data_IF_899534435642
#
_entry.id   IF_899534435642
#
_cell.length_a   1.000
_cell.length_b   1.000
_cell.length_c   1.000
_cell.angle_alpha   90.00
_cell.angle_beta   90.00
_cell.angle_gamma   90.00
#
_symmetry.space_group_name_H-M   'P 1'
#
loop_
_entity.id
_entity.type
_entity.pdbx_description
1 polymer ?
#
# COMPACT_ATOMS: atom_id res chain seq x y z
N UNK A 1 26.14 38.45 -20.16
CA UNK A 1 25.89 37.65 -21.04
C UNK A 1 25.56 36.28 -19.86
N UNK A 2 24.12 35.74 -20.11
CA UNK A 2 23.73 34.78 -19.36
C UNK A 2 23.84 33.58 -20.00
N UNK A 3 24.34 32.77 -19.83
CA UNK A 3 24.80 31.35 -20.42
C UNK A 3 23.45 30.45 -19.48
N UNK A 4 22.58 29.46 -20.34
CA UNK A 4 21.58 28.77 -19.71
C UNK A 4 22.07 27.73 -19.64
N UNK A 5 21.93 26.50 -18.96
CA UNK A 5 22.56 24.89 -19.36
C UNK A 5 21.64 24.66 -20.24
N UNK A 6 22.49 24.00 -21.30
CA UNK A 6 22.34 23.01 -22.14
C UNK A 6 21.42 21.79 -21.52
N UNK A 7 19.97 21.44 -21.25
CA UNK A 7 19.39 20.28 -21.13
C UNK A 7 19.42 18.71 -22.39
N UNK A 8 20.72 18.23 -22.05
CA UNK A 8 21.21 17.03 -23.01
C UNK A 8 19.79 16.13 -23.16
N UNK A 9 19.48 16.32 -24.50
CA UNK A 9 18.46 15.43 -24.76
C UNK A 9 18.76 14.05 -25.40
N UNK A 10 18.20 12.86 -25.16
CA UNK A 10 18.37 11.69 -26.59
C UNK A 10 18.11 12.19 -27.27
N UNK A 11 18.31 10.66 -28.45
CA UNK A 11 17.69 10.74 -29.78
C UNK A 11 16.44 10.36 -30.01
N UNK A 12 15.35 9.99 -28.73
CA UNK A 12 14.06 10.14 -29.08
C UNK A 12 13.22 11.61 -28.10
N UNK A 13 14.04 12.51 -28.12
CA UNK A 13 13.67 13.84 -27.63
C UNK A 13 12.99 13.87 -25.74
N UNK A 14 13.05 12.60 -24.73
CA UNK A 14 12.78 12.54 -23.61
C UNK A 14 13.93 13.14 -22.70
N UNK A 15 13.51 13.90 -21.91
CA UNK A 15 14.35 14.87 -20.65
C UNK A 15 14.85 13.43 -19.87
N UNK A 16 16.22 13.23 -20.10
CA UNK A 16 17.17 11.92 -18.95
C UNK A 16 17.01 12.91 -17.65
N UNK A 17 16.08 12.03 -17.10
CA UNK A 17 16.38 11.92 -15.21
C UNK A 17 17.68 11.72 -15.19
N UNK A 18 18.21 12.06 -13.82
CA UNK A 18 19.53 11.42 -13.71
C UNK A 18 19.27 10.59 -12.84
N UNK A 19 19.63 9.03 -13.05
CA UNK A 19 19.69 7.64 -12.36
C UNK A 19 20.13 8.29 -10.88
N UNK A 20 19.73 9.13 -9.99
CA UNK A 20 20.12 9.06 -8.53
C UNK A 20 20.04 7.95 -7.83
N UNK A 21 20.90 6.98 -7.51
CA UNK A 21 20.93 5.52 -6.80
C UNK A 21 21.14 6.42 -5.48
N UNK A 22 19.65 6.30 -4.55
CA UNK A 22 19.75 6.07 -3.44
C UNK A 22 19.54 5.24 -2.78
N UNK A 23 21.41 5.21 -2.06
CA UNK A 23 21.39 4.63 -1.37
C UNK A 23 20.64 4.55 0.19
N UNK A 24 19.52 3.62 0.36
CA UNK A 24 18.86 3.69 1.30
C UNK A 24 19.89 3.73 2.61
N UNK A 25 19.99 4.72 3.62
CA UNK A 25 20.24 4.82 5.00
C UNK A 25 19.80 3.42 6.06
N UNK A 26 20.61 2.85 6.40
CA UNK A 26 20.31 1.97 7.11
C UNK A 26 20.21 2.78 8.93
N UNK A 27 18.63 3.58 8.53
CA UNK A 27 18.65 4.20 10.38
C UNK A 27 17.41 4.95 10.56
N UNK A 28 16.78 4.44 10.42
CA UNK A 28 15.17 5.20 11.03
C UNK A 28 14.98 3.96 12.18
N UNK A 29 15.38 3.89 13.52
CA UNK A 29 14.79 3.31 14.52
C UNK A 29 13.27 3.75 14.56
N UNK A 30 11.99 2.94 13.98
CA UNK A 30 10.19 2.80 15.02
C UNK A 30 10.58 2.18 15.74
N UNK A 31 10.97 3.02 16.89
CA UNK A 31 10.25 2.96 18.93
C UNK A 31 9.68 1.60 19.30
N UNK A 32 10.45 0.37 20.01
CA UNK A 32 10.00 -0.43 20.05
C UNK A 32 8.81 -0.40 20.79
N UNK A 33 7.82 -1.30 20.09
CA UNK A 33 6.29 -1.67 20.94
C UNK A 33 6.73 -3.08 21.21
N UNK A 34 6.43 -2.93 22.42
CA UNK A 34 6.39 -3.68 23.80
C UNK A 34 4.65 -4.19 23.54
N UNK A 35 3.83 -4.78 23.15
CA UNK A 35 2.75 -5.43 23.45
C UNK A 35 2.66 -6.49 23.59
N UNK A 36 2.37 -6.93 25.15
CA UNK A 36 2.13 -8.14 25.59
C UNK A 36 0.72 -8.92 25.03
N UNK A 37 0.47 -10.06 24.26
CA UNK A 37 -0.37 -10.19 24.30
C UNK A 37 -0.41 -11.56 25.29
N UNK A 38 -1.17 -11.56 26.30
CA UNK A 38 -1.65 -12.91 27.63
C UNK A 38 -2.93 -13.04 27.67
N UNK A 39 -3.60 -13.87 26.83
CA UNK A 39 -4.67 -14.55 26.80
C UNK A 39 -4.62 -15.68 27.56
N UNK A 40 -5.48 -15.38 28.68
CA UNK A 40 -5.79 -16.67 29.60
C UNK A 40 -7.09 -16.66 29.80
N UNK A 41 -7.85 -17.92 29.42
CA UNK A 41 -8.88 -18.61 29.37
C UNK A 41 -9.70 -18.96 30.54
N UNK A 42 -10.49 -18.20 31.15
CA UNK A 42 -11.18 -18.83 32.33
C UNK A 42 -12.90 -18.97 31.97
N UNK A 43 -13.00 -20.44 31.61
CA UNK A 43 -14.31 -20.66 31.85
C UNK A 43 -15.13 -20.56 33.09
N UNK A 44 -16.49 -19.86 32.63
CA UNK A 44 -17.23 -20.06 34.23
C UNK A 44 -18.48 -19.67 33.38
N UNK A 45 -19.70 -19.94 33.76
CA UNK A 45 -21.08 -19.53 34.01
C UNK A 45 -22.35 -19.47 32.95
N UNK A 46 -22.54 -20.69 33.15
CA UNK A 46 -24.16 -20.69 32.81
C UNK A 46 -25.19 -20.25 33.54
N UNK A 47 -26.04 -19.41 32.59
CA UNK A 47 -27.08 -18.29 33.03
C UNK A 47 -28.00 -17.60 31.63
N UNK A 48 -28.99 -18.39 31.39
CA UNK A 48 -29.96 -17.70 30.51
C UNK A 48 -30.94 -17.36 31.65
N UNK A 49 -31.69 -15.93 31.26
CA UNK A 49 -32.82 -15.65 31.01
C UNK A 49 -33.19 -14.59 30.18
N UNK A 50 -34.37 -15.14 28.88
CA UNK A 50 -35.14 -13.82 28.74
C UNK A 50 -35.26 -12.81 27.36
N UNK A 51 -36.30 -12.72 26.60
CA UNK A 51 -36.14 -12.90 25.34
C UNK A 51 -37.01 -10.75 25.33
N UNK A 52 -36.14 -9.97 24.97
CA UNK A 52 -37.27 -8.46 24.62
C UNK A 52 -36.21 -7.68 24.38
N UNK A 53 -35.90 -7.07 22.96
CA UNK A 53 -35.99 -5.85 22.91
C UNK A 53 -35.28 -5.70 21.96
N UNK A 54 -35.97 -5.44 20.59
CA UNK A 54 -35.76 -4.00 19.41
C UNK A 54 -34.64 -4.12 18.61
N UNK A 55 -34.54 -3.95 17.65
CA UNK A 55 -33.75 -3.63 16.52
C UNK A 55 -32.48 -2.50 16.85
N UNK A 56 -31.24 -3.69 17.10
CA UNK A 56 -29.74 -2.91 17.49
C UNK A 56 -29.58 -2.54 15.54
N UNK A 57 -30.41 -1.07 14.98
CA UNK A 57 -29.91 -0.96 13.92
C UNK A 57 -28.68 -0.84 13.99
N UNK A 58 -27.34 -1.88 13.63
CA UNK A 58 -26.70 -1.67 12.95
C UNK A 58 -26.13 0.31 12.80
N UNK A 59 -25.49 0.58 13.24
CA UNK A 59 -25.20 2.13 12.49
C UNK A 59 -23.83 1.82 11.01
N UNK A 60 -24.73 1.85 9.97
CA UNK A 60 -23.26 1.81 9.29
C UNK A 60 -22.01 2.15 9.17
N UNK A 61 -21.26 1.64 9.70
CA UNK A 61 -20.42 2.10 10.25
C UNK A 61 -19.24 2.46 8.77
N UNK A 62 -18.64 3.41 8.54
CA UNK A 62 -17.71 3.71 7.60
C UNK A 62 -16.67 2.61 6.84
N UNK A 63 -17.22 1.79 6.13
CA UNK A 63 -17.48 0.66 5.43
C UNK A 63 -16.64 0.97 4.49
N UNK A 64 -15.12 1.79 4.02
CA UNK A 64 -14.84 2.68 2.98
C UNK A 64 -14.21 0.93 2.51
N UNK A 65 -14.59 1.13 1.13
CA UNK A 65 -14.27 -0.28 0.04
C UNK A 65 -13.31 0.47 -0.48
N UNK A 66 -12.45 -0.38 -1.36
CA UNK A 66 -11.33 0.18 -2.95
C UNK A 66 -12.09 1.67 -3.98
N UNK A 67 -13.35 1.05 -4.04
CA UNK A 67 -14.03 2.10 -5.15
C UNK A 67 -13.89 3.39 -4.14
N UNK A 68 -14.26 3.89 -3.13
CA UNK A 68 -14.30 4.53 -2.42
C UNK A 68 -13.16 5.11 -2.14
N UNK A 69 -12.28 4.44 -1.39
CA UNK A 69 -10.74 4.91 -1.08
C UNK A 69 -10.28 5.51 -2.93
N UNK A 70 -10.12 4.98 -3.94
CA UNK A 70 -10.09 5.60 -5.52
C UNK A 70 -10.95 6.82 -5.02
N UNK A 71 -12.02 6.83 -5.23
CA UNK A 71 -12.98 8.34 -5.29
C UNK A 71 -12.48 9.67 -4.32
N UNK A 72 -12.04 9.17 -3.08
CA UNK A 72 -11.38 10.00 -2.39
C UNK A 72 -9.96 10.52 -2.99
N UNK A 73 -9.02 9.70 -3.66
CA UNK A 73 -8.06 10.26 -4.24
C UNK A 73 -8.86 10.88 -5.51
N UNK A 74 -9.49 10.47 -5.94
CA UNK A 74 -9.57 11.40 -7.66
C UNK A 74 -10.23 12.64 -7.33
N UNK A 75 -11.23 12.86 -6.30
CA UNK A 75 -11.85 14.34 -5.67
C UNK A 75 -10.62 15.20 -5.26
N UNK A 76 -9.22 14.62 -5.10
CA UNK A 76 -8.17 15.47 -4.76
C UNK A 76 -8.34 15.60 -2.91
N UNK A 77 -9.18 15.12 -2.65
CA UNK A 77 -9.06 15.23 -0.58
C UNK A 77 -7.89 14.16 -0.27
N UNK A 78 -7.11 13.14 -1.03
CA UNK A 78 -5.84 12.43 -0.38
C UNK A 78 -4.58 13.26 -1.57
N UNK A 79 -3.82 13.46 -0.30
CA UNK A 79 -2.63 13.45 -0.99
C UNK A 79 -1.49 12.61 -1.33
N UNK A 80 -0.70 12.63 -2.44
CA UNK A 80 -0.24 11.10 -2.41
C UNK A 80 0.95 10.71 -1.30
N UNK A 81 0.75 9.75 -0.87
CA UNK A 81 0.96 8.76 0.66
C UNK A 81 0.82 7.20 0.84
N UNK A 82 1.06 6.66 1.90
CA UNK A 82 0.38 5.29 2.23
C UNK A 82 -0.79 5.50 3.16
N UNK A 83 -2.24 4.99 2.75
CA UNK A 83 -2.70 5.52 3.58
C UNK A 83 -3.22 3.79 4.19
N UNK A 84 -4.48 3.70 4.98
CA UNK A 84 -5.24 2.68 5.23
C UNK A 84 -6.37 2.98 5.91
N UNK A 85 -7.24 1.69 5.37
CA UNK A 85 -8.64 1.50 6.18
C UNK A 85 -8.93 0.21 6.94
N UNK A 86 -10.13 0.13 7.40
CA UNK A 86 -10.34 -1.36 7.65
C UNK A 86 -11.49 -1.82 6.97
N UNK A 87 -11.68 -2.85 6.23
CA UNK A 87 -12.42 -3.51 5.30
C UNK A 87 -13.68 -4.36 5.93
N UNK A 88 -14.37 -4.09 6.32
CA UNK A 88 -15.85 -5.31 6.76
C UNK A 88 -15.51 -6.61 6.26
N UNK A 89 -15.69 -7.16 7.27
CA UNK A 89 -15.39 -9.14 7.13
C UNK A 89 -16.39 -9.68 6.28
N UNK A 90 -16.93 -8.71 5.20
CA UNK A 90 -17.80 -9.34 4.58
C UNK A 90 -17.17 -10.37 3.44
N UNK A 91 -18.45 -11.20 3.22
CA UNK A 91 -17.85 -12.05 1.55
C UNK A 91 -17.53 -11.10 0.63
N UNK A 92 -16.20 -11.15 0.01
CA UNK A 92 -16.26 -10.51 -1.09
C UNK A 92 -15.58 -9.16 -1.11
N UNK A 93 -15.27 -8.51 -0.02
CA UNK A 93 -14.89 -7.58 0.39
C UNK A 93 -13.27 -6.75 -0.06
N UNK A 94 -12.69 -8.65 -0.11
CA UNK A 94 -11.53 -8.32 -0.23
C UNK A 94 -11.36 -9.39 -1.56
N UNK A 95 -9.98 -8.96 -2.48
CA UNK A 95 -9.46 -9.29 -3.48
C UNK A 95 -10.82 -8.70 -4.75
N UNK A 96 -11.71 -7.91 -4.59
CA UNK A 96 -12.47 -7.13 -5.41
C UNK A 96 -11.35 -6.65 -6.06
N UNK A 97 -11.31 -6.70 -7.68
CA UNK A 97 -10.50 -5.90 -8.59
C UNK A 97 -10.96 -4.70 -9.27
N UNK A 98 -12.10 -4.55 -9.78
CA UNK A 98 -13.15 -3.43 -9.97
C UNK A 98 -12.65 -2.60 -9.68
N UNK A 99 -11.82 -2.12 -9.12
CA UNK A 99 -11.01 -0.63 -9.07
C UNK A 99 -10.15 -0.28 -9.80
N UNK A 100 -9.20 -1.40 -10.09
CA UNK A 100 -8.58 -1.13 -11.13
C UNK A 100 -8.85 -0.43 -12.92
N UNK A 101 -10.24 -1.17 -13.24
CA UNK A 101 -10.59 -0.12 -14.03
C UNK A 101 -11.61 1.07 -14.08
N UNK A 102 -11.87 1.21 -13.09
CA UNK A 102 -11.94 2.51 -12.94
C UNK A 102 -11.18 3.29 -12.25
N UNK A 103 -9.88 3.44 -12.11
CA UNK A 103 -8.14 4.19 -12.14
C UNK A 103 -7.73 3.84 -13.38
N UNK A 104 -7.85 3.02 -14.17
CA UNK A 104 -7.30 3.17 -15.53
C UNK A 104 -8.54 4.23 -16.38
N UNK A 105 -9.43 4.37 -16.17
CA UNK A 105 -10.55 5.25 -16.28
C UNK A 105 -10.62 6.60 -16.15
N UNK A 106 -9.47 7.17 -15.04
CA UNK A 106 -9.03 8.10 -14.38
C UNK A 106 -7.49 8.47 -15.34
N UNK A 107 -6.65 7.62 -15.72
CA UNK A 107 -5.81 7.78 -15.87
C UNK A 107 -4.51 7.36 -15.24
N UNK A 108 -5.01 6.36 -14.06
CA UNK A 108 -4.50 5.97 -13.54
C UNK A 108 -3.70 4.68 -13.63
N UNK A 109 -2.67 4.08 -13.10
CA UNK A 109 -2.42 2.90 -13.27
C UNK A 109 -2.38 2.14 -11.86
N UNK A 110 -3.08 0.56 -11.69
CA UNK A 110 -3.44 0.40 -10.66
C UNK A 110 -2.95 -0.41 -10.54
N UNK A 111 -2.16 -1.32 -9.22
CA UNK A 111 -1.91 -2.31 -8.76
C UNK A 111 -2.28 -3.27 -7.64
N UNK A 112 -2.76 -4.30 -7.84
CA UNK A 112 -3.22 -5.08 -6.57
C UNK A 112 -2.30 -5.94 -5.52
N UNK A 113 -1.76 -5.92 -4.50
CA UNK A 113 -1.37 -6.73 -4.04
C UNK A 113 -1.99 -7.74 -3.12
N UNK A 114 -1.93 -8.88 -3.46
CA UNK A 114 -2.85 -9.63 -2.35
C UNK A 114 -2.25 -10.27 -1.76
N UNK A 115 -2.02 -9.92 -0.14
CA UNK A 115 -1.13 -10.13 1.18
C UNK A 115 -1.62 -12.11 1.82
N UNK A 116 -2.34 -11.86 1.30
CA UNK A 116 -2.66 -13.55 1.26
C UNK A 116 -1.47 -14.59 0.28
N UNK A 117 -1.24 -14.13 -0.41
CA UNK A 117 0.05 -15.10 -1.18
C UNK A 117 1.44 -14.63 -0.77
N UNK A 118 1.67 -13.47 0.00
CA UNK A 118 2.78 -13.41 0.73
C UNK A 118 3.15 -13.52 2.28
N UNK A 119 3.77 -14.40 2.51
CA UNK A 119 3.89 -14.69 4.65
C UNK A 119 5.33 -14.62 5.18
N UNK A 120 6.35 -14.48 4.07
CA UNK A 120 7.41 -13.80 4.04
C UNK A 120 8.24 -12.99 3.24
N UNK A 121 9.39 -12.43 3.64
CA UNK A 121 9.90 -11.55 2.48
C UNK A 121 10.34 -12.07 0.93
N UNK A 122 10.41 -13.32 0.63
CA UNK A 122 10.83 -13.67 -0.38
C UNK A 122 9.65 -14.15 -1.14
N UNK A 123 8.19 -14.46 -0.45
CA UNK A 123 7.29 -14.64 -1.41
C UNK A 123 6.27 -13.16 -1.96
N UNK A 124 6.83 -11.88 -0.59
CA UNK A 124 6.52 -10.60 -0.95
C UNK A 124 7.25 -10.05 -2.02
N UNK A 125 8.20 -9.92 -2.30
CA UNK A 125 9.16 -9.74 -3.26
C UNK A 125 8.73 -10.50 -4.71
N UNK A 126 8.41 -11.76 -4.61
CA UNK A 126 8.03 -12.27 -5.54
C UNK A 126 6.24 -11.42 -6.10
N UNK A 127 6.04 -11.70 -4.95
CA UNK A 127 4.35 -11.11 -5.49
C UNK A 127 4.43 -9.78 -6.00
N UNK A 128 5.47 -8.57 -5.49
CA UNK A 128 6.02 -7.53 -6.18
C UNK A 128 6.30 -7.48 -8.08
N UNK A 129 7.25 -8.75 -7.89
CA UNK A 129 7.90 -8.84 -9.24
C UNK A 129 6.38 -9.13 -10.23
N UNK A 130 6.15 -10.14 -9.77
CA UNK A 130 4.45 -10.60 -10.91
C UNK A 130 3.47 -9.29 -11.16
N UNK A 131 3.45 -8.42 -9.93
CA UNK A 131 2.28 -7.64 -10.04
C UNK A 131 2.92 -6.09 -10.48
N UNK A 132 3.94 -6.07 -10.45
CA UNK A 132 4.58 -4.58 -11.22
C UNK A 132 5.07 -4.97 -12.36
N UNK A 133 5.16 -6.14 -13.39
CA UNK A 133 5.18 -6.97 -14.30
C UNK A 133 6.94 -6.32 -14.29
N UNK A 134 7.89 -6.60 -13.29
CA UNK A 134 9.60 -6.25 -13.10
C UNK A 134 10.26 -6.93 -14.37
N UNK A 135 11.51 -6.25 -14.70
CA UNK A 135 12.63 -6.98 -15.42
C UNK A 135 13.21 -8.16 -14.55
N UNK A 136 12.94 -8.94 -15.48
CA UNK A 136 14.26 -10.36 -14.37
C UNK A 136 15.37 -9.71 -13.54
N UNK A 137 15.44 -10.20 -12.13
CA UNK A 137 16.08 -9.72 -11.45
C UNK A 137 15.85 -8.74 -10.76
N UNK A 138 15.16 -7.22 -10.83
CA UNK A 138 14.86 -6.68 -10.30
C UNK A 138 14.15 -6.58 -8.83
N UNK A 139 13.94 -7.26 -8.44
CA UNK A 139 13.82 -7.98 -7.04
C UNK A 139 14.35 -8.68 -6.24
N UNK A 140 15.15 -8.85 -6.44
CA UNK A 140 16.42 -9.45 -5.49
C UNK A 140 16.28 -9.81 -3.72
N UNK A 141 15.94 -8.29 -4.06
CA UNK A 141 15.79 -8.03 -2.31
C UNK A 141 14.95 -6.53 -1.84
N UNK A 142 15.18 -5.93 -0.79
CA UNK A 142 14.00 -4.85 -0.95
C UNK A 142 15.00 -3.88 -1.24
N UNK A 143 16.03 -3.54 -1.83
CA UNK A 143 16.88 -2.03 -2.24
C UNK A 143 16.51 -2.20 -3.88
N UNK A 144 16.70 -3.15 -4.24
CA UNK A 144 16.36 -3.62 -5.74
C UNK A 144 15.16 -3.72 -6.00
N UNK A 145 14.04 -4.04 -4.85
CA UNK A 145 12.74 -3.63 -5.55
C UNK A 145 12.53 -2.40 -5.26
N UNK A 146 12.85 -1.05 -4.29
CA UNK A 146 12.61 -0.28 -4.27
C UNK A 146 13.14 0.54 -5.18
N UNK A 147 13.92 0.72 -5.54
CA UNK A 147 14.68 1.43 -6.76
C UNK A 147 13.91 0.98 -8.20
N UNK A 148 13.20 -0.87 -8.39
CA UNK A 148 13.01 -0.36 -9.45
C UNK A 148 11.43 -0.17 -8.95
N UNK A 149 10.68 0.11 -7.93
CA UNK A 149 9.18 0.93 -7.75
C UNK A 149 9.86 2.28 -7.95
N UNK A 150 10.54 3.07 -7.81
CA UNK A 150 10.90 4.18 -7.61
C UNK A 150 11.02 4.09 -9.48
N UNK A 151 11.05 3.63 -10.11
CA UNK A 151 10.93 3.46 -11.55
C UNK A 151 10.52 2.68 -12.63
N UNK A 152 9.45 3.22 -12.74
CA UNK A 152 8.12 2.40 -13.46
C UNK A 152 8.38 2.52 -14.97
N UNK A 153 9.62 3.35 -15.32
CA UNK A 153 9.47 3.45 -17.05
C UNK A 153 8.99 2.46 -17.89
N UNK A 154 8.83 1.32 -17.66
CA UNK A 154 8.61 0.65 -18.30
C UNK A 154 6.76 0.34 -18.32
N UNK A 155 6.14 0.10 -17.38
CA UNK A 155 4.73 0.83 -17.15
C UNK A 155 4.18 2.06 -16.88
N UNK A 156 4.16 2.48 -17.90
CA UNK A 156 3.83 4.53 -17.54
C UNK A 156 2.30 4.54 -17.66
N UNK A 157 2.20 5.20 -16.13
CA UNK A 157 0.70 6.01 -15.79
C UNK A 157 0.94 7.49 -16.80
N UNK A 158 -0.24 8.05 -16.71
CA UNK A 158 -0.45 9.56 -17.38
C UNK A 158 -0.43 10.20 -16.38
N UNK A 159 -1.34 10.14 -15.32
CA UNK A 159 -1.75 10.92 -14.15
C UNK A 159 -1.51 10.35 -13.09
N UNK A 160 -0.86 9.21 -12.64
CA UNK A 160 -0.11 8.54 -11.37
C UNK A 160 -0.36 7.52 -11.31
N UNK A 161 -0.03 6.41 -9.95
CA UNK A 161 0.21 5.26 -9.87
C UNK A 161 -0.58 4.85 -8.44
N UNK A 162 -1.49 3.84 -8.31
CA UNK A 162 -2.42 3.77 -7.01
C UNK A 162 -1.99 2.25 -6.97
N UNK A 163 -1.61 2.12 -5.90
CA UNK A 163 -0.93 0.74 -4.92
C UNK A 163 -2.13 0.02 -3.71
N UNK A 164 -2.90 -0.68 -3.90
CA UNK A 164 -3.50 -1.84 -3.42
C UNK A 164 -3.19 -2.28 -2.86
N UNK A 165 -2.71 -2.80 -1.19
CA UNK A 165 -2.21 -3.90 -0.73
C UNK A 165 -2.99 -4.37 0.67
N UNK A 166 -3.83 -5.06 0.17
CA UNK A 166 -4.83 -6.17 1.04
C UNK A 166 -4.60 -7.14 1.56
N UNK A 167 -4.96 -7.54 3.26
CA UNK A 167 -4.69 -8.43 3.80
C UNK A 167 -3.33 -8.60 4.20
N UNK A 168 -2.79 -7.18 4.39
CA UNK A 168 -1.54 -7.16 4.87
C UNK A 168 -1.18 -7.50 5.83
N UNK A 169 -1.67 -8.10 6.80
CA UNK A 169 -1.82 -8.71 8.46
C UNK A 169 -1.26 -10.10 8.35
N UNK A 170 -1.57 -10.49 7.14
CA UNK A 170 -0.94 -11.97 6.96
C UNK A 170 0.18 -12.27 7.07
N UNK A 171 1.18 -11.32 6.18
CA UNK A 171 2.56 -11.09 6.75
C UNK A 171 2.85 -10.65 7.71
N UNK A 172 2.10 -9.55 8.18
CA UNK A 172 2.28 -8.82 9.55
C UNK A 172 2.58 -9.85 10.87
N UNK A 173 1.79 -10.94 10.86
CA UNK A 173 1.28 -11.95 11.70
C UNK A 173 2.69 -13.37 11.44
N UNK A 174 3.06 -13.65 10.22
CA UNK A 174 4.11 -14.72 9.89
C UNK A 174 5.29 -13.76 10.19
N UNK A 175 5.84 -12.61 9.82
CA UNK A 175 7.24 -12.07 9.50
C UNK A 175 7.00 -10.83 10.07
N UNK A 176 7.12 -10.42 11.20
CA UNK A 176 6.82 -8.81 11.84
C UNK A 176 7.87 -7.91 10.75
N UNK A 177 9.35 -8.63 10.81
CA UNK A 177 10.40 -7.65 10.47
C UNK A 177 9.95 -7.26 9.12
N UNK A 178 10.10 -8.17 7.49
CA UNK A 178 9.41 -8.38 6.56
C UNK A 178 8.25 -6.87 6.22
N UNK A 179 7.55 -7.59 7.31
CA UNK A 179 6.29 -6.40 7.29
C UNK A 179 6.86 -4.77 7.44
N UNK A 180 7.76 -4.41 8.25
CA UNK A 180 8.11 -3.00 8.60
C UNK A 180 9.21 -2.81 7.11
N UNK A 181 9.93 -3.41 6.53
CA UNK A 181 10.78 -3.66 5.37
C UNK A 181 9.48 -2.64 4.09
N UNK A 182 8.64 -3.62 4.32
CA UNK A 182 7.26 -3.29 3.45
C UNK A 182 7.13 -1.45 3.45
N UNK A 183 6.64 -1.42 4.44
CA UNK A 183 6.42 -0.27 4.78
C UNK A 183 7.08 0.77 4.50
N UNK A 184 8.23 0.63 5.09
CA UNK A 184 10.02 1.17 4.65
C UNK A 184 9.83 1.97 3.40
N UNK A 185 9.72 0.57 2.52
CA UNK A 185 9.86 0.38 1.22
C UNK A 185 8.80 1.45 0.35
N UNK A 186 7.74 0.97 0.62
CA UNK A 186 6.67 2.00 -0.22
C UNK A 186 6.70 3.65 0.66
N UNK A 187 7.14 3.74 1.79
CA UNK A 187 7.21 5.46 2.21
C UNK A 187 8.15 6.25 1.40
N UNK A 188 9.04 5.49 0.90
CA UNK A 188 10.20 5.89 0.17
C UNK A 188 10.23 6.21 -1.21
N UNK A 189 9.43 4.83 -1.31
CA UNK A 189 8.57 5.06 -2.77
C UNK A 189 7.37 6.36 -3.51
N UNK A 190 6.51 6.02 -2.43
CA UNK A 190 5.91 7.02 -2.40
C UNK A 190 6.53 8.54 -1.90
N UNK A 191 7.59 8.93 -1.32
CA UNK A 191 8.34 10.10 -1.29
C UNK A 191 8.92 10.46 -2.79
N UNK A 192 9.60 9.57 -3.26
CA UNK A 192 10.41 9.68 -4.60
C UNK A 192 9.68 10.37 -5.80
N UNK A 193 8.21 9.43 -6.01
CA UNK A 193 6.68 9.87 -6.81
C UNK A 193 6.04 11.10 -6.47
N UNK A 194 6.36 11.38 -5.43
CA UNK A 194 4.95 12.70 -4.33
C UNK A 194 5.10 14.10 -5.27
N UNK A 195 6.48 14.36 -5.70
CA UNK A 195 6.64 15.58 -6.13
C UNK A 195 6.93 15.34 -8.37
N UNK A 196 6.27 14.28 -8.26
CA UNK A 196 6.55 14.31 -9.78
C UNK A 196 4.99 14.34 -10.55
N UNK A 197 4.88 14.72 -12.04
CA UNK A 197 3.40 14.43 -12.60
C UNK A 197 3.04 13.53 -12.42
N UNK A 198 3.30 12.39 -12.21
CA UNK A 198 2.88 11.02 -12.23
C UNK A 198 2.90 10.28 -10.45
N UNK A 199 2.15 10.82 -9.72
CA UNK A 199 2.50 10.44 -8.10
C UNK A 199 2.02 9.50 -7.83
N UNK A 200 2.76 8.14 -7.01
CA UNK A 200 2.15 7.11 -6.29
C UNK A 200 1.50 7.43 -5.16
N UNK A 201 0.52 6.74 -4.88
CA UNK A 201 -0.19 6.69 -3.40
C UNK A 201 -0.55 5.28 -3.31
N UNK A 202 -0.58 4.54 -2.11
CA UNK A 202 -0.43 3.22 -1.79
C UNK A 202 -1.88 2.81 -0.58
N UNK A 203 -2.48 2.65 -0.87
CA UNK A 203 -3.54 1.77 0.20
C UNK A 203 -3.62 0.68 0.76
N UNK A 204 -3.60 0.29 1.97
CA UNK A 204 -3.41 -0.89 2.62
C UNK A 204 -4.90 -1.18 3.06
N UNK A 205 -5.83 -2.15 2.91
CA UNK A 205 -6.84 -2.25 3.45
C UNK A 205 -5.96 -4.08 4.36
N UNK A 206 -6.88 -3.79 5.41
CA UNK A 206 -7.14 -4.89 6.55
C UNK A 206 -8.41 -5.35 6.92
N UNK A 207 -8.84 -6.75 7.33
CA UNK A 207 -9.53 -6.93 8.43
C UNK A 207 -9.53 -6.99 9.82
N UNK A 208 -10.15 -5.96 10.55
CA UNK A 208 -10.04 -5.60 11.43
C UNK A 208 -9.19 -5.06 12.28
N UNK A 209 -7.48 -5.11 11.85
CA UNK A 209 -6.81 -4.51 12.34
C UNK A 209 -6.13 -3.18 11.65
N UNK A 210 -5.12 -2.58 12.50
CA UNK A 210 -4.61 -1.05 11.78
C UNK A 210 -3.29 -0.96 12.34
N UNK A 211 -2.05 -0.65 11.33
CA UNK A 211 -0.94 -0.35 11.69
C UNK A 211 -0.75 1.02 12.69
N UNK A 212 -0.18 1.07 13.73
CA UNK A 212 0.15 2.18 14.41
C UNK A 212 0.52 3.33 13.33
N UNK A 213 0.46 4.36 13.34
CA UNK A 213 1.43 5.39 12.83
C UNK A 213 1.20 5.24 10.90
N UNK A 214 0.23 4.66 10.96
CA UNK A 214 -0.33 4.62 9.04
C UNK A 214 -1.71 5.47 9.51
N UNK A 215 -1.69 7.06 8.30
CA UNK A 215 -2.63 7.50 8.55
C UNK A 215 -4.27 6.39 7.89
N UNK A 216 -5.40 6.62 8.98
CA UNK A 216 -6.21 6.13 8.36
C UNK A 216 -7.03 7.35 6.99
N UNK A 217 -7.74 6.57 6.00
CA UNK A 217 -8.35 6.75 5.32
C UNK A 217 -9.77 7.16 6.02
N UNK A 218 -10.17 8.72 5.97
CA UNK A 218 -11.15 9.16 6.68
C UNK A 218 -12.83 9.07 6.11
#
# INVERSE_FOLDING_TARGET
MSVRPRTLCDDLGRPRHPSAGMAWSESAHIGGFRGRCSGMIAAGGAGSPGPRARGAQELPGDDVDANQALTELLTGRLTPGVYQWRTPPVPGALGDTSWIERAEEADLRGFHLDGRRARDSASFLRLCADVFELPEGSATDWDALGDSLADLSWTPAKNGYVVLYESWAELADTDQQAFRAVLDMFAGVVKAWRDTSTPMTVLMSSVGVEVAGVPRLA
#
